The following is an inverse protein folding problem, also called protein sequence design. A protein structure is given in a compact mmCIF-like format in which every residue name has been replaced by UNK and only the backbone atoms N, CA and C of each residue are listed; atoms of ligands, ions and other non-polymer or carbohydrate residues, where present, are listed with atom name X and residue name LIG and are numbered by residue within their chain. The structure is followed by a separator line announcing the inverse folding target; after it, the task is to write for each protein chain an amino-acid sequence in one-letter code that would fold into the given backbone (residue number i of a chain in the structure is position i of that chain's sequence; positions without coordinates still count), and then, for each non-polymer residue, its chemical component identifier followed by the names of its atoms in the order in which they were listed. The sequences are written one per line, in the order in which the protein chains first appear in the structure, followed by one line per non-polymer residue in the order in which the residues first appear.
data_IF_398049154575
#
_entry.id   IF_398049154575
#
_cell.length_a   1.000
_cell.length_b   1.000
_cell.length_c   1.000
_cell.angle_alpha   90.00
_cell.angle_beta   90.00
_cell.angle_gamma   90.00
#
_symmetry.space_group_name_H-M   'P 1'
#
loop_
_entity.id
_entity.type
_entity.pdbx_description
1 polymer ?
#
# COMPACT_ATOMS: atom_id res chain seq x y z
N UNK A 1 -49.31 -40.97 -16.60
CA UNK A 1 -47.96 -40.91 -16.49
C UNK A 1 -47.17 -39.51 -16.09
N UNK A 2 -46.54 -39.47 -14.78
CA UNK A 2 -46.52 -38.44 -14.44
C UNK A 2 -44.77 -37.88 -14.61
N UNK A 3 -44.70 -36.98 -14.87
CA UNK A 3 -43.50 -36.35 -15.42
C UNK A 3 -42.67 -35.60 -14.10
N UNK A 4 -42.18 -35.95 -13.86
CA UNK A 4 -41.39 -35.35 -12.67
C UNK A 4 -40.02 -34.34 -13.57
N UNK A 5 -40.80 -33.08 -13.17
CA UNK A 5 -39.60 -31.74 -13.35
C UNK A 5 -39.23 -31.82 -11.88
N UNK A 6 -37.31 -31.84 -12.03
CA UNK A 6 -36.84 -31.38 -11.36
C UNK A 6 -35.90 -30.63 -11.50
N UNK A 7 -35.97 -30.19 -10.94
CA UNK A 7 -35.49 -28.25 -11.30
C UNK A 7 -33.50 -28.61 -10.29
N UNK A 8 -32.42 -28.79 -11.24
CA UNK A 8 -31.59 -28.33 -9.94
C UNK A 8 -31.32 -26.56 -9.76
N UNK A 9 -31.75 -26.69 -8.54
CA UNK A 9 -31.09 -25.56 -7.75
C UNK A 9 -29.80 -25.20 -7.79
N UNK A 10 -29.04 -25.18 -8.76
CA UNK A 10 -27.59 -24.39 -8.79
C UNK A 10 -27.32 -23.33 -8.34
N UNK A 11 -27.51 -23.67 -6.52
CA UNK A 11 -26.97 -21.81 -5.63
C UNK A 11 -25.91 -22.19 -5.57
N UNK A 12 -24.73 -21.48 -6.60
CA UNK A 12 -23.90 -20.53 -6.42
C UNK A 12 -23.69 -19.76 -5.51
N UNK A 13 -22.77 -20.78 -4.38
CA UNK A 13 -22.30 -20.02 -3.18
C UNK A 13 -21.11 -18.98 -3.54
N UNK A 14 -21.50 -17.79 -3.59
CA UNK A 14 -20.19 -16.66 -4.16
C UNK A 14 -19.68 -16.43 -2.78
N UNK A 15 -18.76 -17.28 -2.05
CA UNK A 15 -17.62 -16.75 -1.62
C UNK A 15 -17.41 -15.27 -1.07
N UNK A 16 -17.05 -14.68 -0.87
CA UNK A 16 -16.42 -13.27 -1.30
C UNK A 16 -14.79 -14.19 -0.65
N UNK A 17 -14.05 -14.10 -1.98
CA UNK A 17 -12.50 -14.43 -1.56
C UNK A 17 -11.91 -12.99 -0.96
N UNK A 18 -11.08 -12.99 0.11
CA UNK A 18 -10.90 -11.90 1.00
C UNK A 18 -9.95 -11.18 0.06
N UNK A 19 -10.20 -9.65 -0.08
CA UNK A 19 -9.51 -8.75 -0.68
C UNK A 19 -8.12 -9.12 -0.48
N UNK A 20 -7.09 -9.14 -0.81
CA UNK A 20 -5.74 -9.35 -0.70
C UNK A 20 -5.27 -7.74 -0.14
N UNK A 21 -4.79 -7.85 0.99
CA UNK A 21 -4.78 -6.60 1.75
C UNK A 21 -3.00 -6.28 1.00
N UNK A 22 -2.93 -5.20 0.61
CA UNK A 22 -1.64 -5.01 0.22
C UNK A 22 -0.20 -4.81 1.34
N UNK A 23 0.53 -5.56 0.89
CA UNK A 23 2.00 -6.02 1.89
C UNK A 23 3.45 -5.03 1.07
N UNK A 24 4.33 -5.31 1.98
CA UNK A 24 5.40 -4.92 1.55
C UNK A 24 6.46 -5.26 0.10
N UNK A 25 5.96 -6.77 0.23
CA UNK A 25 6.03 -7.64 -0.87
C UNK A 25 5.80 -7.42 -2.40
N UNK A 26 4.84 -6.60 -2.62
CA UNK A 26 3.76 -6.21 -3.69
C UNK A 26 4.39 -5.16 -4.07
N UNK A 27 4.58 -4.99 -5.62
CA UNK A 27 5.09 -4.50 -6.67
C UNK A 27 4.12 -2.78 -6.47
N UNK A 28 5.03 -1.63 -6.92
CA UNK A 28 4.42 -0.35 -6.53
C UNK A 28 3.05 -0.38 -7.64
N UNK A 29 3.31 -1.63 -9.13
CA UNK A 29 1.93 -1.31 -9.56
C UNK A 29 0.96 -1.53 -8.75
N UNK A 30 0.72 -2.56 -7.99
CA UNK A 30 -0.31 -3.02 -7.05
C UNK A 30 -0.62 -1.91 -5.90
N UNK A 31 0.50 -1.53 -5.28
CA UNK A 31 -0.13 0.25 -4.66
C UNK A 31 -0.76 1.14 -5.90
N UNK A 32 -0.34 1.37 -7.00
CA UNK A 32 -1.03 2.13 -7.75
C UNK A 32 -2.69 1.59 -8.43
N UNK A 33 -3.05 0.66 -7.90
CA UNK A 33 -4.03 0.21 -8.54
C UNK A 33 -4.93 -0.31 -7.14
N UNK A 34 -4.41 -0.40 -6.10
CA UNK A 34 -5.08 -0.49 -4.47
C UNK A 34 -5.83 0.28 -4.24
N UNK A 35 -7.18 0.14 -3.51
CA UNK A 35 -8.02 0.60 -3.14
C UNK A 35 -7.51 1.87 -2.34
N UNK A 36 -8.01 3.28 -2.13
CA UNK A 36 -7.10 4.50 -1.19
C UNK A 36 -7.28 3.84 0.71
N UNK A 37 -8.38 2.97 1.00
CA UNK A 37 -8.65 2.19 2.64
C UNK A 37 -6.62 1.16 2.35
N UNK A 38 -6.63 0.29 1.07
CA UNK A 38 -5.90 -0.48 1.86
C UNK A 38 -4.36 0.19 1.63
N UNK A 39 -3.98 1.31 0.57
CA UNK A 39 -3.02 2.28 0.67
C UNK A 39 -2.78 3.11 2.19
N UNK A 40 -4.26 3.70 2.73
CA UNK A 40 -4.03 3.96 3.89
C UNK A 40 -3.44 2.92 5.03
N UNK A 41 -4.48 1.82 4.45
CA UNK A 41 -3.95 0.59 6.05
C UNK A 41 -1.98 0.65 5.99
N UNK A 42 -1.69 0.42 5.16
CA UNK A 42 -0.38 -0.07 4.96
C UNK A 42 0.82 0.93 5.18
N UNK A 43 0.28 2.45 5.04
CA UNK A 43 0.80 3.56 5.05
C UNK A 43 0.78 3.47 6.53
N UNK A 44 -0.54 3.26 7.32
CA UNK A 44 -0.44 3.65 8.62
C UNK A 44 0.49 2.54 9.69
N UNK A 45 0.51 1.19 8.81
CA UNK A 45 1.68 0.08 9.21
C UNK A 45 2.85 0.89 9.61
N UNK A 46 3.46 1.44 8.51
CA UNK A 46 4.87 1.86 8.55
C UNK A 46 4.49 3.23 9.35
N UNK A 47 3.62 3.91 9.34
CA UNK A 47 3.63 5.46 10.09
C UNK A 47 4.08 4.89 11.92
N UNK A 48 3.10 3.79 11.86
CA UNK A 48 3.57 3.11 13.58
C UNK A 48 4.93 2.77 13.78
N UNK A 49 5.72 1.93 12.76
CA UNK A 49 7.09 1.67 12.82
C UNK A 49 7.88 2.41 12.95
N UNK A 50 7.83 4.00 12.37
CA UNK A 50 8.71 4.95 12.39
C UNK A 50 8.66 5.50 13.15
N UNK A 51 7.15 5.87 13.71
CA UNK A 51 7.04 7.43 14.52
C UNK A 51 8.05 7.66 15.78
N UNK A 52 8.43 6.45 16.62
CA UNK A 52 9.31 6.72 17.43
C UNK A 52 10.76 6.96 17.16
N UNK A 53 11.28 6.97 15.63
CA UNK A 53 12.59 7.48 15.09
C UNK A 53 12.52 8.84 14.45
N UNK A 54 11.39 9.25 14.13
CA UNK A 54 11.19 10.72 13.79
C UNK A 54 9.76 10.81 13.49
N UNK A 55 9.17 11.82 14.76
CA UNK A 55 7.44 12.25 14.77
C UNK A 55 7.25 12.60 13.51
N UNK A 56 7.79 13.49 12.69
CA UNK A 56 7.29 13.10 11.08
C UNK A 56 7.19 11.94 10.24
N UNK A 57 7.34 10.69 10.49
CA UNK A 57 7.25 9.88 9.79
C UNK A 57 5.62 9.16 10.57
N UNK A 58 4.78 9.67 10.08
CA UNK A 58 3.29 9.73 9.77
C UNK A 58 2.60 9.01 8.83
N UNK A 59 1.74 8.32 9.30
CA UNK A 59 0.78 7.51 8.07
C UNK A 59 1.00 8.53 6.54
N UNK A 60 0.18 9.79 6.37
CA UNK A 60 -0.01 10.70 6.00
C UNK A 60 1.62 11.06 4.83
N UNK A 61 2.67 11.05 5.76
CA UNK A 61 4.02 10.86 5.41
C UNK A 61 4.40 9.77 4.14
N UNK A 62 3.93 8.72 4.77
CA UNK A 62 4.36 7.45 4.02
C UNK A 62 3.35 7.45 2.40
N UNK A 63 2.04 7.78 2.89
CA UNK A 63 1.20 7.45 1.52
C UNK A 63 1.52 8.58 0.90
N UNK A 64 1.74 9.76 0.86
CA UNK A 64 1.98 10.64 0.12
C UNK A 64 2.93 10.17 -0.57
N UNK A 65 4.53 9.54 0.06
CA UNK A 65 5.81 9.33 -0.69
C UNK A 65 5.66 8.17 -1.32
N UNK A 66 4.67 7.29 -1.02
CA UNK A 66 4.68 6.20 -2.26
C UNK A 66 4.02 6.52 -3.10
N UNK A 67 3.08 7.45 -2.82
CA UNK A 67 1.85 7.89 -4.26
C UNK A 67 2.90 8.30 -5.42
N UNK A 68 4.17 9.47 -4.84
CA UNK A 68 4.58 10.44 -5.60
C UNK A 68 5.61 9.49 -6.21
N UNK A 69 6.18 8.25 -5.28
CA UNK A 69 7.42 7.31 -6.13
C UNK A 69 6.77 6.57 -7.24
N UNK A 70 5.42 5.93 -6.73
CA UNK A 70 4.42 5.19 -7.66
C UNK A 70 3.69 5.44 -9.29
N UNK A 71 3.99 6.67 -8.91
CA UNK A 71 3.99 7.23 -10.25
C UNK A 71 5.37 7.08 -11.25
N UNK A 72 6.25 7.43 -10.67
CA UNK A 72 7.62 7.17 -12.12
C UNK A 72 7.86 6.04 -12.58
N UNK A 73 7.77 6.34 -14.18
CA UNK A 73 7.27 5.06 -14.60
C UNK A 73 8.32 4.10 -14.72
N UNK A 74 9.52 4.49 -14.33
CA UNK A 74 10.64 3.41 -13.59
C UNK A 74 11.07 2.54 -12.67
N UNK A 75 10.00 2.64 -11.65
CA UNK A 75 9.20 2.12 -10.53
C UNK A 75 8.34 0.87 -9.91
N UNK A 76 7.48 0.88 -11.19
CA UNK A 76 6.45 -0.23 -11.88
C UNK A 76 6.82 -1.32 -10.97
N UNK A 77 7.68 -1.72 -11.22
CA UNK A 77 8.27 -3.62 -10.68
C UNK A 77 8.87 -3.33 -9.27
N UNK A 78 9.75 -2.20 -8.80
CA UNK A 78 10.24 -1.98 -7.34
C UNK A 78 9.26 -2.09 -6.70
N UNK A 79 9.16 -2.98 -5.36
CA UNK A 79 8.65 -3.51 -4.25
C UNK A 79 8.49 -2.19 -3.56
N UNK A 80 7.00 -2.05 -2.68
CA UNK A 80 6.53 -1.10 -1.82
C UNK A 80 7.54 -1.10 -0.93
N UNK A 81 8.37 -2.04 -0.19
CA UNK A 81 9.50 -2.15 0.70
C UNK A 81 10.64 -1.34 0.10
N UNK A 82 11.10 -1.06 -0.93
CA UNK A 82 12.00 -0.15 -1.77
C UNK A 82 11.56 1.27 -1.59
N UNK A 83 10.36 1.43 -1.69
CA UNK A 83 9.71 2.87 -2.06
C UNK A 83 9.94 3.48 -0.34
N UNK A 84 8.75 2.76 0.52
CA UNK A 84 9.15 3.20 2.25
C UNK A 84 10.47 2.97 2.67
N UNK A 85 11.42 2.12 2.16
CA UNK A 85 13.32 2.90 2.74
C UNK A 85 13.58 4.00 1.80
N UNK A 86 13.23 4.11 0.53
CA UNK A 86 13.80 5.41 -0.04
C UNK A 86 12.66 6.63 0.88
N UNK A 87 11.40 6.49 1.07
CA UNK A 87 11.03 7.53 1.93
C UNK A 87 11.43 7.83 3.23
N UNK A 88 12.08 7.00 3.97
CA UNK A 88 12.87 6.98 5.10
C UNK A 88 14.31 7.50 4.86
N UNK A 89 14.88 7.38 3.85
CA UNK A 89 16.09 7.20 3.24
C UNK A 89 16.04 9.13 3.26
N UNK A 90 15.31 9.46 2.04
CA UNK A 90 15.07 11.28 1.49
C UNK A 90 14.55 11.73 2.86
N UNK A 91 13.44 11.41 3.81
CA UNK A 91 13.35 11.88 5.54
C UNK A 91 14.64 12.57 6.06
N UNK A 92 15.31 11.38 6.38
CA UNK A 92 17.06 11.55 6.73
C UNK A 92 18.01 12.38 6.13
N UNK A 93 17.97 12.59 5.02
CA UNK A 93 18.59 13.48 4.24
C UNK A 93 18.21 14.53 4.53
N UNK A 94 16.75 14.97 4.20
CA UNK A 94 16.32 16.69 4.55
C UNK A 94 16.60 16.94 6.09
N UNK A 95 16.47 16.22 7.16
CA UNK A 95 16.90 16.48 8.47
C UNK A 95 18.68 16.60 8.66
N UNK A 96 19.24 16.48 7.95
CA UNK A 96 20.65 16.58 7.63
C UNK A 96 21.25 17.64 6.75
N UNK A 97 20.77 18.14 6.23
CA UNK A 97 20.99 19.43 6.00
C UNK A 97 20.53 20.66 6.86
N UNK A 98 21.86 20.71 7.72
CA UNK A 98 21.87 21.72 8.82
C UNK A 98 21.26 23.16 7.94
N UNK A 99 20.65 24.05 9.05
CA UNK A 99 20.41 25.14 9.06
C UNK A 99 22.31 25.74 9.35
N UNK A 100 22.93 25.52 8.39
CA UNK A 100 24.62 26.39 8.44
C UNK A 100 24.03 26.58 6.78
N UNK A 101 24.06 28.50 7.51
CA UNK A 101 24.29 29.24 6.45
C UNK A 101 23.26 30.85 6.61
N UNK A 102 23.55 30.91 7.74
CA UNK A 102 22.75 32.84 7.88
C UNK A 102 21.78 33.12 8.09
#
# INVERSE_FOLDING_TARGET
MCIKTVLPLAAVLILPLPAQALTMADPLTAWANASAMDRMALATRFGKSFVSLNEGFTSGFFLKCIDDISIYGGAKDAKIEDAMRECVASKQRLKATPDDDE
#
